data_IF_459255056618
#
_entry.id   IF_459255056618
#
_cell.length_a   1.000
_cell.length_b   1.000
_cell.length_c   1.000
_cell.angle_alpha   90.00
_cell.angle_beta   90.00
_cell.angle_gamma   90.00
#
_symmetry.space_group_name_H-M   'P 1'
#
loop_
_entity.id
_entity.type
_entity.pdbx_description
1 polymer ?
#
# COMPACT_ATOMS: atom_id res chain seq x y z
N UNK A 1 28.93 4.79 -18.52
CA UNK A 1 28.38 4.45 -17.56
C UNK A 1 26.85 4.17 -18.01
N UNK A 2 26.49 3.23 -18.22
CA UNK A 2 25.01 3.23 -18.85
C UNK A 2 23.66 3.84 -17.97
N UNK A 3 23.24 4.56 -18.13
CA UNK A 3 21.88 5.22 -17.37
C UNK A 3 20.98 4.12 -17.40
N UNK A 4 20.95 3.32 -17.96
CA UNK A 4 19.62 2.46 -17.87
C UNK A 4 19.18 2.28 -16.23
N UNK A 5 18.14 2.48 -16.05
CA UNK A 5 17.67 2.32 -14.67
C UNK A 5 17.17 0.90 -14.58
N UNK A 6 17.40 0.04 -13.27
CA UNK A 6 17.14 -1.14 -12.58
C UNK A 6 15.88 -1.56 -12.81
N UNK A 7 15.23 -2.15 -13.80
CA UNK A 7 13.78 -2.60 -13.79
C UNK A 7 13.31 -3.38 -12.55
N UNK A 8 12.59 -3.31 -11.69
CA UNK A 8 12.75 -4.56 -10.68
C UNK A 8 10.74 -4.81 -10.71
N UNK A 9 10.71 -6.49 -10.97
CA UNK A 9 9.03 -6.49 -11.66
C UNK A 9 8.52 -6.59 -9.96
N UNK A 10 7.83 -5.91 -9.66
CA UNK A 10 6.50 -5.73 -8.37
C UNK A 10 5.04 -6.26 -9.19
N UNK A 11 4.76 -6.78 -7.96
CA UNK A 11 3.47 -7.89 -7.49
C UNK A 11 2.93 -6.86 -6.62
N UNK A 12 2.14 -5.90 -6.82
CA UNK A 12 1.27 -5.14 -5.83
C UNK A 12 -0.05 -6.02 -5.20
N UNK A 13 0.48 -6.18 -4.37
CA UNK A 13 -1.26 -6.61 -3.47
C UNK A 13 -1.90 -5.52 -2.39
N UNK A 14 -2.90 -5.50 -2.12
CA UNK A 14 -3.68 -4.08 -2.09
C UNK A 14 -4.12 -5.01 -0.76
N UNK A 15 -4.00 -4.71 0.93
CA UNK A 15 -4.32 -5.29 1.94
C UNK A 15 -6.00 -6.14 1.77
N UNK A 16 -6.40 -6.78 2.88
CA UNK A 16 -7.49 -7.34 3.09
C UNK A 16 -8.54 -6.46 3.74
N UNK A 17 -9.86 -6.47 3.44
CA UNK A 17 -10.60 -5.62 3.98
C UNK A 17 -10.50 -5.57 5.41
N UNK A 18 -9.85 -3.77 6.23
CA UNK A 18 -9.99 -3.81 7.68
C UNK A 18 -10.93 -3.24 8.57
N UNK A 19 -10.62 -4.01 9.70
CA UNK A 19 -11.91 -3.86 10.78
C UNK A 19 -11.42 -2.75 11.74
N UNK A 20 -12.14 -1.66 12.08
CA UNK A 20 -12.09 -0.67 11.96
C UNK A 20 -12.86 -0.62 13.67
N UNK A 21 -13.74 -1.48 13.68
CA UNK A 21 -15.12 -1.00 14.74
C UNK A 21 -14.80 -1.17 16.21
N UNK A 22 -13.30 -1.87 16.48
CA UNK A 22 -13.18 -1.69 18.15
C UNK A 22 -12.10 -0.34 17.80
N UNK A 23 -11.78 0.42 17.25
CA UNK A 23 -10.72 1.47 17.63
C UNK A 23 -11.74 2.90 16.84
N UNK A 24 -12.89 2.78 16.31
CA UNK A 24 -13.73 3.94 16.18
C UNK A 24 -14.77 3.74 17.89
N UNK A 25 -15.07 2.56 18.33
CA UNK A 25 -15.47 2.52 19.52
C UNK A 25 -14.34 2.92 20.40
N UNK A 26 -13.24 2.70 21.37
CA UNK A 26 -12.23 3.55 21.42
C UNK A 26 -11.92 4.85 21.38
N UNK A 27 -12.82 5.62 20.20
CA UNK A 27 -12.13 6.82 19.58
C UNK A 27 -10.94 6.90 19.40
N UNK A 28 -10.05 6.18 18.55
CA UNK A 28 -8.81 6.23 18.02
C UNK A 28 -8.74 7.25 17.09
N UNK A 29 -7.46 7.50 16.74
CA UNK A 29 -7.30 9.10 15.71
C UNK A 29 -6.10 9.11 15.11
N UNK A 30 -5.75 9.52 14.14
CA UNK A 30 -4.10 9.65 13.16
C UNK A 30 -3.42 8.08 13.54
N UNK A 31 -2.57 7.63 14.05
CA UNK A 31 -2.01 6.58 14.34
C UNK A 31 -2.67 5.78 14.38
N UNK A 32 -3.16 5.93 15.11
CA UNK A 32 -4.48 4.99 15.85
C UNK A 32 -4.79 3.93 14.99
N UNK A 33 -5.59 4.36 14.22
CA UNK A 33 -6.50 4.27 13.00
C UNK A 33 -5.29 3.49 11.94
N UNK A 34 -4.44 2.88 12.20
CA UNK A 34 -3.59 1.96 11.14
C UNK A 34 -3.10 0.74 11.68
N UNK A 35 -3.46 0.65 13.12
CA UNK A 35 -3.64 -0.16 14.03
C UNK A 35 -5.06 -1.31 13.79
N UNK A 36 -5.90 -1.04 12.88
CA UNK A 36 -6.94 -1.80 12.34
C UNK A 36 -6.34 -3.05 11.93
N UNK A 37 -7.02 -4.27 12.33
CA UNK A 37 -6.46 -5.54 12.22
C UNK A 37 -7.31 -5.96 10.72
N UNK A 38 -7.39 -6.81 9.88
CA UNK A 38 -8.56 -7.52 9.16
C UNK A 38 -9.67 -7.98 9.56
N UNK A 39 -11.15 -7.18 8.63
CA UNK A 39 -12.10 -8.30 9.73
C UNK A 39 -11.62 -9.52 9.20
N UNK A 40 -12.76 -10.04 9.53
CA UNK A 40 -13.49 -11.78 9.25
C UNK A 40 -12.97 -12.09 7.40
N UNK A 41 -14.20 -10.53 7.02
CA UNK A 41 -13.81 -10.73 5.23
C UNK A 41 -12.51 -10.72 4.84
N UNK A 42 -11.40 -9.78 5.39
CA UNK A 42 -10.79 -8.93 5.30
C UNK A 42 -9.47 -10.82 5.34
N UNK A 43 -9.87 -11.74 6.59
CA UNK A 43 -9.25 -12.46 6.49
C UNK A 43 -9.42 -13.55 5.38
N UNK A 44 -10.70 -14.07 5.46
CA UNK A 44 -10.85 -14.84 3.83
C UNK A 44 -10.37 -14.50 2.41
N UNK A 45 -10.39 -13.30 2.37
CA UNK A 45 -9.75 -12.13 1.05
C UNK A 45 -8.09 -12.93 1.27
N UNK A 46 -7.56 -13.00 2.47
CA UNK A 46 -6.05 -13.01 1.94
C UNK A 46 -5.79 -14.59 2.28
N UNK A 47 -6.49 -15.35 2.82
CA UNK A 47 -6.42 -16.84 2.47
C UNK A 47 -6.91 -17.04 1.33
N UNK A 48 -7.75 -16.64 0.19
CA UNK A 48 -7.87 -16.76 -0.92
C UNK A 48 -6.85 -16.67 -2.09
N UNK A 49 -6.46 -14.78 -1.47
CA UNK A 49 -5.03 -14.56 -2.55
C UNK A 49 -3.90 -16.00 -2.01
N UNK A 50 -3.97 -16.07 -1.31
CA UNK A 50 -3.03 -17.07 -0.91
C UNK A 50 -2.81 -18.49 -2.15
N UNK A 51 -3.83 -18.46 -2.78
CA UNK A 51 -4.08 -19.66 -4.05
C UNK A 51 -3.28 -19.06 -5.40
N UNK A 52 -3.20 -17.06 -5.17
CA UNK A 52 -2.63 -16.59 -6.68
C UNK A 52 -1.13 -16.81 -6.97
N UNK A 53 -1.04 -17.36 -8.32
CA UNK A 53 -0.07 -18.42 -8.79
C UNK A 53 0.99 -17.51 -9.08
N UNK A 54 0.73 -15.82 -9.07
CA UNK A 54 1.99 -14.86 -9.40
C UNK A 54 2.99 -14.67 -7.90
N UNK A 55 1.83 -14.68 -6.64
CA UNK A 55 3.00 -15.09 -5.29
C UNK A 55 3.80 -15.99 -5.24
N UNK A 56 3.99 -17.00 -5.79
CA UNK A 56 4.96 -18.06 -5.90
C UNK A 56 6.20 -17.46 -6.50
N UNK A 57 5.96 -16.54 -7.80
CA UNK A 57 7.49 -16.42 -8.51
C UNK A 57 8.10 -15.28 -8.31
N UNK A 58 7.95 -15.18 -6.87
CA UNK A 58 8.66 -13.79 -6.09
C UNK A 58 9.66 -13.93 -5.55
N UNK A 59 10.43 -13.63 -5.27
CA UNK A 59 12.12 -13.95 -4.60
C UNK A 59 11.75 -13.38 -3.24
N UNK A 60 10.68 -11.80 -2.73
CA UNK A 60 10.70 -11.53 -1.45
C UNK A 60 9.69 -10.92 -1.02
N UNK A 61 8.85 -10.88 -0.30
CA UNK A 61 7.78 -10.79 0.33
C UNK A 61 7.88 -9.26 0.88
N UNK A 62 7.72 -7.97 0.70
CA UNK A 62 7.79 -6.72 1.35
C UNK A 62 6.04 -6.23 1.63
N UNK A 63 6.07 -5.67 3.01
CA UNK A 63 4.65 -5.23 3.37
C UNK A 63 4.68 -3.94 4.17
N UNK A 64 3.66 -3.07 4.27
CA UNK A 64 3.44 -1.67 4.95
C UNK A 64 3.44 -2.29 6.57
N UNK A 65 4.33 -0.90 7.10
CA UNK A 65 4.32 -1.39 8.48
C UNK A 65 2.52 -1.28 8.95
N UNK A 66 1.49 -0.99 8.02
CA UNK A 66 0.55 -0.90 9.09
C UNK A 66 -0.29 -2.30 9.00
N UNK A 67 -0.43 -2.59 10.56
CA UNK A 67 -1.59 -4.01 10.86
C UNK A 67 -2.33 -4.22 9.81
N UNK A 68 -3.20 -3.86 8.94
CA UNK A 68 -3.63 -4.87 8.02
C UNK A 68 -3.19 -4.94 6.98
N UNK A 69 -1.94 -4.31 6.71
CA UNK A 69 -1.29 -4.92 5.35
C UNK A 69 -0.57 -5.84 5.65
N UNK A 70 0.32 -5.77 7.00
CA UNK A 70 1.41 -6.82 7.65
C UNK A 70 0.34 -8.29 7.86
N UNK A 71 -0.31 -8.26 8.69
CA UNK A 71 -1.74 -8.91 8.45
C UNK A 71 -1.87 -10.28 7.37
N UNK A 72 -2.17 -8.91 6.17
CA UNK A 72 -2.32 -9.63 4.75
C UNK A 72 -0.87 -10.11 4.29
N UNK A 73 0.12 -9.62 4.45
CA UNK A 73 1.47 -10.36 4.24
C UNK A 73 2.07 -11.27 4.88
N UNK A 74 1.17 -11.75 6.47
CA UNK A 74 1.73 -12.69 7.33
C UNK A 74 1.04 -14.16 6.42
N UNK A 75 -0.36 -13.93 5.97
CA UNK A 75 -0.86 -15.22 5.26
C UNK A 75 -0.07 -15.40 3.68
N UNK A 76 0.19 -14.38 3.11
CA UNK A 76 1.16 -14.86 2.30
C UNK A 76 2.39 -15.59 2.29
N UNK A 77 2.98 -14.77 3.66
CA UNK A 77 4.75 -15.56 3.53
C UNK A 77 4.30 -17.15 4.49
N UNK A 78 3.44 -17.28 5.17
CA UNK A 78 2.85 -18.32 5.30
C UNK A 78 2.60 -19.80 4.04
N UNK A 79 2.29 -18.80 3.24
CA UNK A 79 1.59 -19.83 2.12
C UNK A 79 2.74 -19.91 1.01
N UNK A 80 3.64 -19.17 0.47
CA UNK A 80 4.84 -19.44 0.63
C UNK A 80 5.91 -19.44 0.57
N UNK A 81 6.73 -19.26 1.65
CA UNK A 81 7.60 -19.41 1.94
C UNK A 81 8.62 -17.98 2.13
N UNK A 82 8.14 -17.21 1.17
CA UNK A 82 8.28 -15.88 1.30
C UNK A 82 9.22 -15.26 2.40
N UNK A 83 10.40 -15.16 2.44
CA UNK A 83 10.94 -13.90 3.49
C UNK A 83 10.36 -12.69 3.59
N UNK A 84 9.67 -12.21 4.69
CA UNK A 84 9.01 -11.17 4.73
C UNK A 84 9.78 -10.12 5.12
N UNK A 85 9.70 -8.60 4.79
CA UNK A 85 10.24 -7.62 4.97
C UNK A 85 8.97 -6.34 5.42
N UNK A 86 9.43 -5.70 6.48
CA UNK A 86 8.46 -4.98 7.17
C UNK A 86 8.88 -3.37 6.19
N UNK A 87 8.45 -2.42 5.52
CA UNK A 87 8.85 -0.86 5.32
C UNK A 87 7.64 -0.02 5.42
N UNK A 88 8.00 1.27 6.41
CA UNK A 88 7.25 2.03 7.06
C UNK A 88 7.19 3.03 5.38
N UNK A 89 7.57 3.05 4.81
CA UNK A 89 7.44 3.94 3.33
C UNK A 89 6.72 3.47 2.73
N UNK A 90 6.10 2.23 3.01
CA UNK A 90 4.86 1.47 1.95
C UNK A 90 3.86 1.98 2.69
N UNK A 91 3.60 3.13 3.83
CA UNK A 91 2.43 3.35 4.24
C UNK A 91 1.37 3.98 3.33
N UNK A 92 -0.20 4.01 3.74
CA UNK A 92 -0.45 3.89 3.24
C UNK A 92 -0.97 5.90 2.78
N UNK A 93 -1.49 6.51 1.83
CA UNK A 93 -1.50 7.86 1.85
C UNK A 93 -2.12 8.61 2.83
N UNK A 94 -0.94 10.43 3.06
CA UNK A 94 -1.67 10.94 4.44
C UNK A 94 -2.37 12.03 4.30
N UNK A 95 -3.60 12.16 5.24
CA UNK A 95 -4.05 13.63 5.66
C UNK A 95 -3.64 14.13 6.77
N UNK A 96 -2.99 15.16 6.51
CA UNK A 96 -2.17 15.81 7.94
C UNK A 96 -3.41 16.30 8.91
N UNK A 97 -4.40 16.22 8.50
CA UNK A 97 -5.96 17.07 9.40
C UNK A 97 -6.71 15.76 9.87
N UNK A 98 -6.74 15.46 10.76
CA UNK A 98 -7.46 13.98 11.83
C UNK A 98 -9.01 14.17 11.32
N UNK A 99 -9.68 13.78 11.37
CA UNK A 99 -11.28 13.23 11.07
C UNK A 99 -11.50 12.21 9.61
N UNK A 100 -12.57 11.64 9.49
CA UNK A 100 -12.85 10.86 8.20
C UNK A 100 -13.37 11.98 7.55
N UNK A 101 -13.89 13.43 7.69
CA UNK A 101 -14.66 13.99 7.21
C UNK A 101 -13.48 15.03 6.37
N UNK A 102 -12.53 14.82 6.97
CA UNK A 102 -11.04 15.69 6.48
C UNK A 102 -10.69 14.78 5.23
N UNK A 103 -10.52 13.40 5.52
CA UNK A 103 -10.36 12.30 4.87
C UNK A 103 -10.77 12.88 3.30
N UNK A 104 -12.20 12.39 3.94
CA UNK A 104 -13.24 12.56 2.13
C UNK A 104 -12.76 13.68 1.13
N UNK A 105 -12.77 14.87 1.80
CA UNK A 105 -12.45 16.28 1.55
C UNK A 105 -11.18 16.45 0.95
N UNK A 106 -10.57 15.45 1.75
CA UNK A 106 -8.56 15.58 1.01
C UNK A 106 -8.99 14.70 -0.04
N UNK A 107 -9.17 13.75 0.13
CA UNK A 107 -9.66 12.75 -1.64
C UNK A 107 -10.13 13.00 -2.40
N UNK A 108 -11.24 14.17 -2.40
CA UNK A 108 -11.78 14.91 -3.81
C UNK A 108 -10.79 15.81 -4.23
N UNK A 109 -10.22 16.92 -3.13
CA UNK A 109 -8.88 17.64 -3.66
C UNK A 109 -8.11 16.60 -4.55
N UNK A 110 -7.60 16.08 -3.97
CA UNK A 110 -6.32 15.38 -4.59
C UNK A 110 -6.75 14.59 -5.81
N UNK A 111 -8.30 14.17 -6.21
CA UNK A 111 -8.40 13.63 -7.50
C UNK A 111 -8.68 14.60 -8.48
N UNK A 112 -9.58 15.92 -8.02
CA UNK A 112 -9.60 17.03 -8.69
C UNK A 112 -8.39 17.63 -9.00
N UNK A 113 -7.06 17.66 -8.71
CA UNK A 113 -6.02 18.13 -8.55
C UNK A 113 -4.84 17.04 -8.97
N UNK A 114 -5.37 16.13 -9.63
CA UNK A 114 -4.29 15.00 -10.02
C UNK A 114 -3.30 14.58 -9.16
N UNK A 115 -3.23 14.57 -7.66
CA UNK A 115 -2.81 14.53 -7.02
C UNK A 115 -2.03 15.66 -6.74
N UNK A 116 -2.23 16.76 -6.72
CA UNK A 116 -1.23 17.90 -6.38
C UNK A 116 -1.73 18.64 -5.04
N UNK A 117 -1.19 19.29 -4.45
CA UNK A 117 -1.62 20.09 -3.38
C UNK A 117 -0.92 21.60 -3.90
N UNK A 118 -2.43 21.93 -3.88
CA UNK A 118 -2.45 23.58 -3.97
C UNK A 118 -2.17 24.41 -3.22
N UNK A 119 -1.74 25.94 -3.02
CA UNK A 119 -0.98 26.57 -2.33
C UNK A 119 -2.35 27.21 -1.30
N UNK A 120 -3.00 27.32 -1.81
CA UNK A 120 -4.65 27.63 -0.67
C UNK A 120 -5.28 26.37 0.11
N UNK A 121 -4.97 24.85 -0.21
CA UNK A 121 -5.66 24.43 -0.06
C UNK A 121 -6.40 23.97 1.34
N UNK A 122 -7.54 23.85 1.80
CA UNK A 122 -7.72 24.12 3.14
C UNK A 122 -7.50 22.67 3.85
N UNK A 123 -6.94 21.88 3.36
CA UNK A 123 -6.94 20.84 3.81
C UNK A 123 -5.27 20.17 2.97
N UNK A 124 -4.14 19.96 4.27
CA UNK A 124 -2.63 19.27 3.87
C UNK A 124 -3.23 17.73 3.65
N UNK A 125 -2.32 17.41 2.70
CA UNK A 125 -2.20 15.86 2.69
C UNK A 125 -0.93 15.68 1.52
N UNK A 126 -0.10 14.16 1.49
CA UNK A 126 0.82 13.83 0.58
C UNK A 126 0.42 14.03 -0.82
N UNK A 127 1.23 14.62 -1.33
CA UNK A 127 1.07 14.80 -2.97
C UNK A 127 1.24 12.95 -3.70
N UNK A 128 0.88 12.86 -4.93
CA UNK A 128 1.02 12.50 -5.57
C UNK A 128 3.04 11.95 -5.71
N UNK A 129 3.52 13.60 -6.04
CA UNK A 129 4.69 12.82 -5.95
C UNK A 129 5.47 12.74 -4.89
N UNK A 130 4.84 12.99 -3.90
CA UNK A 130 5.34 12.25 -2.44
C UNK A 130 5.35 11.05 -2.47
N UNK A 131 4.31 10.67 -2.60
CA UNK A 131 4.00 9.28 -2.63
C UNK A 131 5.10 8.57 -3.48
N UNK A 132 5.37 8.60 -5.01
CA UNK A 132 6.55 8.41 -5.89
C UNK A 132 7.38 8.40 -4.95
N UNK A 133 8.68 9.55 -4.36
CA UNK A 133 9.21 9.18 -3.80
C UNK A 133 9.70 8.58 -3.33
N UNK A 134 9.17 8.26 -1.88
CA UNK A 134 9.01 8.02 -0.60
C UNK A 134 8.88 6.06 -1.22
N UNK A 135 8.16 6.09 -2.28
CA UNK A 135 8.15 4.69 -2.99
C UNK A 135 9.21 3.76 -3.48
N UNK A 136 10.03 5.16 -4.02
CA UNK A 136 11.26 4.89 -5.48
C UNK A 136 12.33 4.72 -4.00
N UNK A 137 12.74 5.33 -2.94
CA UNK A 137 13.50 5.10 -2.04
C UNK A 137 13.30 4.05 -0.94
N UNK A 138 12.29 3.32 -1.31
CA UNK A 138 11.83 1.78 -0.47
C UNK A 138 12.45 0.85 -1.64
N UNK A 139 11.95 1.31 -2.89
CA UNK A 139 12.60 0.39 -4.06
C UNK A 139 13.62 -0.13 -4.07
N UNK A 140 14.75 1.19 -3.77
CA UNK A 140 16.03 1.18 -4.04
C UNK A 140 16.37 0.45 -3.19
N UNK A 141 16.26 -0.18 -1.89
CA UNK A 141 16.59 -1.26 -0.73
C UNK A 141 16.53 -2.58 -1.35
N UNK A 142 15.76 -2.85 -2.42
CA UNK A 142 15.63 -4.05 -3.31
C UNK A 142 15.82 -4.14 -4.05
N UNK A 143 16.42 -3.53 -4.97
CA UNK A 143 16.92 -3.45 -6.61
C UNK A 143 17.46 -4.89 -6.94
N UNK A 144 18.33 -5.29 -6.02
CA UNK A 144 18.50 -6.68 -6.33
C UNK A 144 17.99 -8.18 -6.36
N UNK A 145 16.57 -7.33 -6.24
CA UNK A 145 15.79 -8.86 -6.31
C UNK A 145 14.74 -8.62 -7.76
N UNK A 146 14.65 -9.87 -8.35
CA UNK A 146 14.48 -9.52 -9.75
C UNK A 146 12.65 -9.54 -9.86
N UNK A 147 12.04 -10.13 -8.50
CA UNK A 147 10.31 -10.20 -8.25
C UNK A 147 10.46 -10.06 -6.85
N UNK A 148 9.50 -9.06 -6.25
CA UNK A 148 8.89 -8.52 -5.61
C UNK A 148 7.36 -8.32 -5.40
N UNK A 149 6.94 -9.26 -4.14
CA UNK A 149 5.56 -8.99 -3.74
C UNK A 149 5.66 -8.01 -2.69
N UNK A 150 4.46 -6.52 -3.01
CA UNK A 150 4.17 -5.62 -1.90
C UNK A 150 3.09 -5.51 -1.55
N UNK A 151 2.68 -5.51 -0.23
CA UNK A 151 1.17 -5.61 0.17
C UNK A 151 1.53 -4.15 0.98
N UNK A 152 0.47 -3.17 0.03
CA UNK A 152 0.12 -1.84 0.34
C UNK A 152 -1.27 -1.63 0.22
N UNK A 153 -0.97 -0.42 0.06
CA UNK A 153 -2.25 0.77 0.15
C UNK A 153 -3.11 0.94 -0.94
N UNK A 154 -4.34 1.08 -1.61
CA UNK A 154 -5.38 1.58 -2.46
C UNK A 154 -4.36 3.30 -2.81
N UNK A 155 -4.35 4.01 -2.43
CA UNK A 155 -3.60 5.51 -3.20
C UNK A 155 -2.32 5.47 -3.62
N UNK A 156 -1.54 4.71 -2.80
CA UNK A 156 -0.15 4.45 -2.91
C UNK A 156 0.04 3.51 -4.65
N UNK A 157 -0.88 2.50 -4.36
CA UNK A 157 -0.76 1.61 -5.49
C UNK A 157 -0.88 2.57 -6.87
N UNK A 158 -2.18 3.19 -6.77
CA UNK A 158 -2.55 3.59 -7.78
C UNK A 158 -2.00 5.32 -8.19
N UNK A 159 -0.65 5.23 -7.75
CA UNK A 159 0.37 6.10 -8.10
C UNK A 159 1.01 5.00 -9.37
N UNK A 160 1.33 3.98 -9.84
CA UNK A 160 2.12 3.21 -10.62
C UNK A 160 1.48 2.64 -11.35
N UNK A 161 -0.33 2.26 -11.05
CA UNK A 161 -0.74 1.37 -12.03
C UNK A 161 -2.70 2.33 -12.36
N UNK A 162 -2.74 2.16 -13.64
CA UNK A 162 -3.31 3.02 -14.15
C UNK A 162 -5.42 3.05 -13.61
N UNK A 163 -5.69 1.68 -12.75
CA UNK A 163 -6.54 1.24 -12.29
C UNK A 163 -7.49 2.41 -11.85
N UNK A 164 -8.88 2.88 -11.65
CA UNK A 164 -9.52 3.10 -11.11
C UNK A 164 -9.68 2.49 -9.61
N UNK A 165 -10.10 1.38 -9.90
CA UNK A 165 -10.51 0.22 -9.00
C UNK A 165 -9.70 -0.23 -8.41
N UNK A 166 -9.09 -0.69 -7.50
CA UNK A 166 -8.44 -1.23 -6.24
C UNK A 166 -8.57 -2.43 -5.47
N UNK A 167 -9.35 -3.43 -5.60
CA UNK A 167 -9.93 -4.37 -4.33
C UNK A 167 -8.92 -4.74 -3.55
N UNK A 168 -9.86 -5.26 -2.47
CA UNK A 168 -9.05 -5.99 -1.37
C UNK A 168 -8.52 -6.75 -1.80
N UNK A 169 -7.00 -7.60 -1.65
CA UNK A 169 -6.16 -8.26 -1.99
C UNK A 169 -6.41 -8.58 -3.36
N UNK A 170 -6.36 -7.57 -4.21
CA UNK A 170 -6.73 -7.23 -5.62
C UNK A 170 -4.81 -7.47 -5.96
N UNK A 171 -4.09 -8.23 -6.88
CA UNK A 171 -3.24 -8.42 -7.10
C UNK A 171 -3.10 -7.83 -8.75
N UNK A 172 -1.84 -7.09 -8.97
CA UNK A 172 -1.33 -6.33 -10.01
C UNK A 172 0.51 -6.40 -10.07
N UNK A 173 0.70 -7.07 -11.11
CA UNK A 173 1.68 -7.08 -11.49
C UNK A 173 2.55 -5.43 -12.28
N UNK A 174 3.42 -5.05 -12.11
CA UNK A 174 3.94 -3.64 -12.57
C UNK A 174 5.42 -4.08 -12.52
N UNK A 175 6.13 -3.22 -13.62
CA UNK A 175 7.52 -3.20 -13.63
C UNK A 175 7.83 -1.68 -13.56
N UNK A 176 8.71 -1.55 -12.25
CA UNK A 176 9.33 -0.17 -11.83
C UNK A 176 10.28 -0.11 -12.40
N UNK A 177 10.82 0.65 -12.82
CA UNK A 177 12.47 1.41 -13.03
C UNK A 177 12.55 1.89 -11.61
N UNK A 178 13.89 2.04 -11.35
CA UNK A 178 14.22 2.21 -10.17
C UNK A 178 16.00 3.07 -10.43
#
# INVERSE_FOLDING_TARGET
MDRRGIKVKVIFVRHGEPDYHELEERSYTGFGLDLAPLSEQGRRQAQELCQHPLLRSADLLVSSAMTRALETASYVACATGLPLRVEPLLHEWQVYELGMENFEKARSLFLENNGALLPNSPIQYETAAEMKVRFLECMAKYRDYQTVVLVAHRMLIRQFVPDETIDFCQVIECDIEI
#
